data_IF_252066704445
#
_entry.id   IF_252066704445
#
_cell.length_a   1.000
_cell.length_b   1.000
_cell.length_c   1.000
_cell.angle_alpha   90.00
_cell.angle_beta   90.00
_cell.angle_gamma   90.00
#
_symmetry.space_group_name_H-M   'P 1'
#
loop_
_entity.id
_entity.type
_entity.pdbx_description
1 polymer ?
#
# COMPACT_ATOMS: atom_id res chain seq x y z
N UNK A 1 29.68 -11.91 4.02
CA UNK A 1 28.70 -11.06 3.50
C UNK A 1 28.58 -10.88 2.13
N UNK A 2 28.11 -11.98 1.08
CA UNK A 2 27.51 -11.62 -0.12
C UNK A 2 27.12 -10.06 -1.15
N UNK A 3 27.58 -9.41 -1.29
CA UNK A 3 27.29 -8.45 -1.49
C UNK A 3 26.59 -8.63 -2.78
N UNK A 4 24.84 -8.71 -2.79
CA UNK A 4 24.37 -8.61 -3.62
C UNK A 4 24.13 -7.63 -5.05
N UNK A 5 24.83 -7.70 -6.32
CA UNK A 5 24.84 -6.62 -6.86
C UNK A 5 23.42 -6.54 -7.10
N UNK A 6 22.53 -5.61 -7.77
CA UNK A 6 21.37 -5.95 -8.11
C UNK A 6 21.68 -6.18 -9.63
N UNK A 7 21.61 -7.09 -10.00
CA UNK A 7 21.68 -8.06 -11.49
C UNK A 7 20.50 -7.72 -12.24
N UNK A 8 20.83 -7.04 -13.49
CA UNK A 8 19.75 -6.71 -14.28
C UNK A 8 19.08 -7.93 -14.41
N UNK A 9 17.86 -7.93 -14.09
CA UNK A 9 16.68 -9.09 -14.13
C UNK A 9 16.72 -9.50 -15.78
N UNK A 10 16.78 -11.06 -16.40
CA UNK A 10 15.90 -10.90 -17.38
C UNK A 10 14.66 -10.97 -17.69
N UNK A 11 14.22 -10.97 -18.80
CA UNK A 11 12.64 -10.36 -18.89
C UNK A 11 11.85 -12.04 -18.58
N UNK A 12 12.78 -13.07 -18.92
CA UNK A 12 12.16 -14.23 -18.07
C UNK A 12 11.95 -14.39 -17.01
N UNK A 13 13.12 -13.72 -15.83
CA UNK A 13 13.04 -13.43 -14.81
C UNK A 13 12.15 -12.62 -14.32
N UNK A 14 11.58 -11.44 -15.14
CA UNK A 14 10.26 -10.23 -14.87
C UNK A 14 9.38 -11.04 -14.72
N UNK A 15 9.20 -12.03 -16.04
CA UNK A 15 7.78 -12.58 -16.51
C UNK A 15 7.80 -13.90 -14.60
N UNK A 16 8.69 -14.52 -14.39
CA UNK A 16 8.87 -15.47 -13.38
C UNK A 16 8.54 -14.84 -11.85
N UNK A 17 8.59 -13.21 -11.48
CA UNK A 17 8.97 -12.71 -10.36
C UNK A 17 7.19 -12.22 -10.14
N UNK A 18 6.64 -11.95 -11.56
CA UNK A 18 5.47 -11.25 -11.72
C UNK A 18 4.41 -12.44 -11.71
N UNK A 19 4.69 -13.33 -11.40
CA UNK A 19 4.03 -14.33 -11.58
C UNK A 19 3.71 -15.27 -10.27
N UNK A 20 5.22 -14.82 -9.47
CA UNK A 20 5.12 -15.36 -7.73
C UNK A 20 4.50 -13.60 -6.81
N UNK A 21 4.81 -12.65 -7.78
CA UNK A 21 4.12 -11.62 -6.71
C UNK A 21 2.90 -11.82 -6.98
N UNK A 22 2.21 -12.04 -8.17
CA UNK A 22 0.50 -12.57 -8.48
C UNK A 22 -0.01 -13.53 -7.26
N UNK A 23 0.30 -14.95 -7.50
CA UNK A 23 0.61 -16.14 -6.04
C UNK A 23 0.23 -15.40 -4.78
N UNK A 24 1.23 -14.95 -4.56
CA UNK A 24 1.67 -14.57 -3.06
C UNK A 24 0.24 -13.56 -2.45
N UNK A 25 -0.32 -12.61 -3.29
CA UNK A 25 -0.96 -11.51 -3.21
C UNK A 25 -2.56 -12.43 -3.27
N UNK A 26 -3.04 -13.51 -4.35
CA UNK A 26 -4.12 -14.41 -4.02
C UNK A 26 -4.06 -14.96 -2.51
N UNK A 27 -2.49 -15.45 -1.88
CA UNK A 27 -2.62 -16.19 -0.60
C UNK A 27 -3.10 -14.92 0.05
N UNK A 28 -2.12 -14.14 0.54
CA UNK A 28 -3.33 -12.73 1.26
C UNK A 28 -4.46 -12.54 1.16
N UNK A 29 -5.15 -12.58 -0.12
CA UNK A 29 -6.61 -12.39 0.12
C UNK A 29 -6.97 -13.51 0.75
N UNK A 30 -6.85 -15.06 0.50
CA UNK A 30 -7.15 -16.44 0.80
C UNK A 30 -6.79 -16.18 2.50
N UNK A 31 -6.42 -15.58 3.06
CA UNK A 31 -5.71 -15.36 3.99
C UNK A 31 -7.47 -14.96 5.11
N UNK A 32 -7.40 -13.64 4.60
CA UNK A 32 -8.47 -12.89 4.87
C UNK A 32 -9.85 -13.48 4.93
N UNK A 33 -9.99 -14.34 4.05
CA UNK A 33 -11.38 -15.47 3.90
C UNK A 33 -11.36 -16.48 4.61
N UNK A 34 -10.00 -17.07 4.90
CA UNK A 34 -9.99 -18.19 5.78
C UNK A 34 -10.46 -17.71 7.35
N UNK A 35 -9.82 -16.24 7.72
CA UNK A 35 -9.98 -15.79 8.73
C UNK A 35 -11.47 -15.23 9.20
N UNK A 36 -12.14 -15.29 8.04
CA UNK A 36 -13.12 -14.98 8.18
C UNK A 36 -14.40 -15.79 8.45
N UNK A 37 -14.01 -17.02 7.33
CA UNK A 37 -14.99 -17.87 7.56
C UNK A 37 -15.25 -19.06 9.30
N UNK A 38 -13.73 -18.66 9.43
CA UNK A 38 -13.95 -19.43 10.86
C UNK A 38 -14.70 -18.85 11.90
N UNK A 39 -14.44 -17.42 11.34
CA UNK A 39 -15.36 -16.81 12.71
C UNK A 39 -16.60 -16.45 12.66
N UNK A 40 -16.85 -15.95 11.66
CA UNK A 40 -18.66 -15.14 11.72
C UNK A 40 -19.28 -15.50 10.80
N UNK A 41 -19.03 -15.64 8.99
CA UNK A 41 -19.68 -15.91 8.15
C UNK A 41 -19.07 -15.82 7.04
N UNK A 42 -19.77 -16.38 5.42
CA UNK A 42 -18.95 -16.85 4.86
C UNK A 42 -18.36 -15.66 3.82
N UNK A 43 -17.15 -15.67 3.50
CA UNK A 43 -16.48 -14.54 2.36
C UNK A 43 -18.15 -15.08 1.28
N UNK A 44 -18.32 -13.55 0.69
CA UNK A 44 -18.81 -13.81 -0.51
C UNK A 44 -18.52 -14.51 -1.97
N UNK A 45 -17.25 -13.62 -1.98
CA UNK A 45 -16.21 -13.80 -3.22
C UNK A 45 -14.60 -12.91 -3.14
N UNK A 46 -14.14 -13.71 -3.81
CA UNK A 46 -12.75 -12.79 -3.98
C UNK A 46 -12.29 -12.24 -5.39
N UNK A 47 -12.14 -11.05 -5.36
CA UNK A 47 -12.65 -10.33 -6.85
C UNK A 47 -11.34 -9.80 -7.21
N UNK A 48 -11.23 -8.83 -8.56
CA UNK A 48 -10.30 -8.00 -8.74
C UNK A 48 -10.87 -6.63 -9.37
N UNK A 49 -10.57 -5.41 -8.48
CA UNK A 49 -10.92 -3.92 -8.94
C UNK A 49 -9.71 -3.54 -9.29
N UNK A 50 -10.36 -2.11 -9.29
CA UNK A 50 -9.01 -0.48 -9.45
C UNK A 50 -9.70 0.16 -7.98
N UNK A 51 -8.38 -0.17 -7.31
CA UNK A 51 -8.20 1.51 -6.35
C UNK A 51 -8.07 2.65 -7.22
N UNK A 52 -8.84 3.15 -6.49
CA UNK A 52 -8.48 4.82 -7.36
C UNK A 52 -8.98 4.86 -8.77
N UNK A 53 -9.35 4.27 -8.79
CA UNK A 53 -9.85 3.69 -10.89
C UNK A 53 -8.95 3.25 -11.50
N UNK A 54 -7.34 3.27 -10.71
CA UNK A 54 -6.15 3.17 -11.74
C UNK A 54 -5.55 2.00 -11.44
N UNK A 55 -5.13 1.69 -9.90
CA UNK A 55 -4.31 0.68 -9.83
C UNK A 55 -4.86 -0.64 -9.69
N UNK A 56 -4.94 -1.44 -10.37
CA UNK A 56 -5.40 -3.43 -10.08
C UNK A 56 -5.39 -3.69 -8.77
N UNK A 57 -6.62 -4.39 -7.97
CA UNK A 57 -5.75 -4.87 -6.80
C UNK A 57 -6.86 -5.79 -6.66
N UNK A 58 -6.59 -7.21 -6.12
CA UNK A 58 -6.94 -8.22 -5.42
C UNK A 58 -7.96 -7.93 -4.07
N UNK A 59 -8.79 -8.54 -3.77
CA UNK A 59 -9.67 -8.22 -2.54
C UNK A 59 -10.47 -9.31 -2.07
N UNK A 60 -10.50 -9.37 -1.02
CA UNK A 60 -11.52 -10.24 -0.21
C UNK A 60 -13.12 -9.76 0.43
N UNK A 61 -14.14 -10.15 -0.33
CA UNK A 61 -15.11 -9.13 0.34
C UNK A 61 -15.37 -9.61 1.80
N UNK A 62 -15.10 -9.50 2.25
CA UNK A 62 -15.03 -9.31 3.68
C UNK A 62 -15.71 -8.29 4.88
N UNK A 63 -16.47 -7.62 3.87
CA UNK A 63 -17.42 -6.41 4.58
C UNK A 63 -18.07 -6.58 5.49
N UNK A 64 -18.65 -7.94 5.76
CA UNK A 64 -19.58 -8.62 7.31
C UNK A 64 -18.97 -8.31 8.26
N UNK A 65 -17.43 -8.14 8.31
CA UNK A 65 -16.89 -8.29 9.49
C UNK A 65 -17.00 -6.97 10.37
N UNK A 66 -17.72 -6.00 9.63
CA UNK A 66 -17.94 -4.53 10.59
C UNK A 66 -19.13 -4.72 11.45
N UNK A 67 -20.00 -5.73 11.15
CA UNK A 67 -21.19 -5.77 12.18
C UNK A 67 -20.58 -6.68 13.58
N UNK A 68 -19.45 -7.20 13.40
CA UNK A 68 -18.51 -7.99 14.46
C UNK A 68 -18.30 -7.45 15.44
N UNK A 69 -17.44 -8.03 16.41
CA UNK A 69 -16.47 -7.42 17.86
C UNK A 69 -15.28 -7.10 17.36
N UNK A 70 -14.78 -5.84 17.65
CA UNK A 70 -13.22 -5.66 18.02
C UNK A 70 -12.27 -6.51 17.44
N UNK A 71 -12.65 -7.66 18.27
CA UNK A 71 -11.05 -9.11 18.12
C UNK A 71 -11.61 -9.22 16.62
N UNK A 72 -12.95 -9.93 16.55
CA UNK A 72 -12.73 -10.69 14.79
C UNK A 72 -12.47 -9.57 13.73
N UNK A 73 -12.84 -8.29 13.89
CA UNK A 73 -12.19 -7.02 12.65
C UNK A 73 -10.65 -7.50 12.75
N UNK A 74 -9.98 -7.66 13.85
CA UNK A 74 -8.68 -7.12 14.16
C UNK A 74 -8.06 -8.86 13.85
N UNK A 75 -8.45 -9.63 13.93
CA UNK A 75 -8.22 -11.41 13.77
C UNK A 75 -8.09 -11.12 11.84
N UNK A 76 -9.76 -10.88 11.61
CA UNK A 76 -9.67 -10.87 9.94
C UNK A 76 -8.69 -9.66 9.10
N UNK A 77 -8.42 -8.79 9.49
CA UNK A 77 -7.27 -8.10 9.19
C UNK A 77 -5.92 -8.48 9.55
N UNK A 78 -5.70 -9.00 10.29
CA UNK A 78 -4.06 -10.36 10.02
C UNK A 78 -3.80 -11.12 9.51
N UNK A 79 -5.46 -12.00 9.04
CA UNK A 79 -5.12 -12.84 8.04
C UNK A 79 -4.40 -12.76 7.13
N UNK A 80 -4.74 -11.73 6.20
CA UNK A 80 -3.50 -11.60 4.90
C UNK A 80 -2.17 -11.51 5.17
N UNK A 81 -1.80 -11.10 6.34
CA UNK A 81 -0.36 -11.11 6.75
C UNK A 81 0.06 -12.20 7.74
N UNK A 82 -1.18 -12.72 7.98
CA UNK A 82 -0.51 -14.46 8.98
C UNK A 82 -0.38 -15.33 7.64
N UNK A 83 -1.11 -15.59 6.80
CA UNK A 83 -0.79 -16.14 5.94
C UNK A 83 0.84 -16.01 5.26
N UNK A 84 1.28 -15.16 4.78
CA UNK A 84 2.11 -14.27 4.50
C UNK A 84 3.28 -14.59 4.96
N UNK A 85 3.05 -14.24 6.41
CA UNK A 85 3.99 -14.97 7.69
C UNK A 85 4.67 -16.32 7.17
N UNK A 86 3.46 -17.33 7.27
CA UNK A 86 3.41 -18.73 7.50
C UNK A 86 4.26 -19.51 6.33
N UNK A 87 4.11 -18.44 5.11
CA UNK A 87 4.71 -18.94 3.53
C UNK A 87 6.03 -18.87 3.64
N UNK A 88 6.47 -17.36 4.24
CA UNK A 88 8.33 -16.68 4.44
C UNK A 88 8.55 -17.82 5.05
N UNK A 89 7.94 -18.73 6.17
CA UNK A 89 8.62 -19.92 7.30
C UNK A 89 8.65 -20.77 6.78
N UNK A 90 7.54 -21.60 5.92
CA UNK A 90 8.42 -22.48 4.90
C UNK A 90 9.06 -22.40 3.65
N UNK A 91 9.01 -21.40 3.08
CA UNK A 91 10.27 -21.11 2.09
C UNK A 91 11.92 -20.69 3.23
N UNK A 92 11.81 -20.38 3.98
CA UNK A 92 12.83 -20.90 4.81
C UNK A 92 13.06 -21.90 4.95
N UNK A 93 12.46 -22.91 5.72
CA UNK A 93 12.95 -24.12 5.84
C UNK A 93 13.21 -25.01 4.66
N UNK A 94 12.33 -24.62 3.44
CA UNK A 94 13.01 -25.10 2.17
C UNK A 94 14.65 -24.60 1.68
N UNK A 95 15.53 -23.30 1.95
CA UNK A 95 16.59 -23.01 2.01
C UNK A 95 17.10 -23.92 3.41
N UNK A 96 16.85 -23.99 4.56
CA UNK A 96 17.70 -24.76 5.19
C UNK A 96 17.85 -26.29 5.04
N UNK A 97 17.28 -26.79 4.15
CA UNK A 97 17.24 -28.28 3.46
C UNK A 97 18.58 -28.31 2.09
N UNK A 98 19.29 -27.46 2.29
CA UNK A 98 20.13 -26.71 1.17
C UNK A 98 19.74 -27.10 0.00
N UNK A 99 18.16 -26.71 -0.40
CA UNK A 99 17.79 -26.25 -1.65
C UNK A 99 17.91 -24.95 -2.03
N UNK A 100 19.25 -24.39 -2.00
CA UNK A 100 19.67 -23.03 -2.44
C UNK A 100 19.42 -22.28 -3.83
N UNK A 101 18.96 -21.39 -3.86
CA UNK A 101 17.53 -21.05 -5.41
C UNK A 101 17.52 -19.72 -5.17
N UNK A 102 18.38 -18.70 -5.98
CA UNK A 102 18.08 -17.68 -5.23
C UNK A 102 16.66 -16.61 -6.24
N UNK A 103 15.73 -17.72 -6.94
CA UNK A 103 13.92 -17.54 -6.73
C UNK A 103 13.44 -17.50 -5.42
N UNK A 104 14.04 -17.76 -5.04
CA UNK A 104 13.44 -18.80 -2.96
C UNK A 104 13.79 -17.32 -2.81
N UNK A 105 15.03 -16.96 -2.78
CA UNK A 105 15.44 -16.21 -1.70
C UNK A 105 14.58 -14.82 -2.10
N UNK A 106 14.66 -14.53 -3.27
CA UNK A 106 13.95 -13.01 -4.04
C UNK A 106 12.24 -13.23 -3.74
N UNK A 107 11.46 -14.46 -3.38
CA UNK A 107 10.35 -14.61 -3.05
C UNK A 107 9.95 -14.63 -2.28
N UNK A 108 10.99 -14.79 -0.68
CA UNK A 108 10.92 -14.61 0.66
C UNK A 108 11.35 -12.59 0.92
N UNK A 109 12.38 -12.40 0.20
CA UNK A 109 12.06 -10.64 0.37
C UNK A 109 10.97 -10.21 -0.35
N UNK A 110 10.88 -10.43 -1.34
CA UNK A 110 8.86 -9.94 -2.05
C UNK A 110 7.80 -10.10 -1.50
N UNK A 111 7.47 -11.73 -0.78
CA UNK A 111 6.74 -11.68 0.41
C UNK A 111 7.13 -10.49 1.64
N UNK A 112 8.18 -10.52 1.83
CA UNK A 112 8.11 -9.60 2.99
C UNK A 112 7.66 -8.32 2.96
N UNK A 113 8.33 -7.75 1.26
CA UNK A 113 8.16 -6.41 1.08
C UNK A 113 6.23 -6.28 1.01
N UNK A 114 5.54 -7.12 0.83
CA UNK A 114 4.33 -7.30 0.72
C UNK A 114 3.65 -6.89 2.16
N UNK A 115 3.91 -7.92 3.15
CA UNK A 115 3.63 -7.54 4.21
C UNK A 115 4.25 -6.11 5.18
N UNK A 116 5.46 -5.80 5.00
CA UNK A 116 5.51 -4.69 5.55
C UNK A 116 4.51 -3.52 4.49
N UNK A 117 4.26 -3.41 3.18
CA UNK A 117 3.35 -2.60 2.92
C UNK A 117 2.14 -2.72 3.27
N UNK A 118 1.64 -4.05 3.90
CA UNK A 118 0.10 -4.26 4.13
C UNK A 118 0.02 -3.43 5.61
N UNK A 119 0.98 -3.40 6.18
CA UNK A 119 1.10 -3.07 7.70
C UNK A 119 0.99 -1.41 7.73
N UNK A 120 1.33 -0.54 6.77
CA UNK A 120 1.86 0.64 6.59
C UNK A 120 0.42 1.14 7.04
N UNK A 121 0.21 2.18 7.85
CA UNK A 121 -1.16 2.51 8.54
C UNK A 121 -1.89 3.93 7.95
N UNK A 122 -0.56 4.57 6.76
CA UNK A 122 -1.66 6.10 6.33
C UNK A 122 -1.98 5.66 4.93
N UNK A 123 -1.68 4.10 4.30
CA UNK A 123 -2.89 3.69 3.50
C UNK A 123 -3.94 2.87 4.10
N UNK A 124 -4.70 2.69 3.24
CA UNK A 124 -6.35 2.25 3.29
C UNK A 124 -6.01 0.67 3.25
N UNK A 125 -4.81 0.24 3.63
CA UNK A 125 -4.15 -1.46 3.49
C UNK A 125 -5.29 -1.53 5.19
N UNK A 126 -4.26 -3.37 5.39
CA UNK A 126 -4.76 -3.60 6.98
C UNK A 126 -4.30 -3.26 7.38
N UNK A 127 -3.05 -2.76 7.83
CA UNK A 127 -2.16 -1.99 8.81
C UNK A 127 -2.71 -0.67 9.01
N UNK A 128 -3.86 -0.27 8.08
CA UNK A 128 -5.01 1.01 8.67
C UNK A 128 -6.16 0.56 9.08
N UNK A 129 -6.68 -0.39 8.97
CA UNK A 129 -7.94 -1.19 9.70
C UNK A 129 -7.34 -1.28 10.66
N UNK A 130 -6.29 -2.13 11.30
CA UNK A 130 -5.89 -3.17 12.46
C UNK A 130 -5.67 -1.32 13.66
N UNK A 131 -5.12 -0.69 13.33
CA UNK A 131 -4.46 0.71 13.75
C UNK A 131 -6.44 1.49 14.11
N UNK A 132 -6.81 1.26 13.13
CA UNK A 132 -8.14 2.35 13.47
C UNK A 132 -9.29 1.60 14.65
N UNK A 133 -8.75 0.03 14.23
CA UNK A 133 -9.09 -0.98 15.46
C UNK A 133 -9.02 -0.97 16.97
N UNK A 134 -7.47 -1.01 16.98
CA UNK A 134 -6.62 -1.00 18.33
C UNK A 134 -6.50 0.97 18.88
N UNK A 135 -6.94 1.45 18.10
CA UNK A 135 -7.18 3.12 19.04
C UNK A 135 -8.86 3.24 19.12
N UNK A 136 -9.66 1.57 18.79
CA UNK A 136 -11.43 2.29 18.51
C UNK A 136 -11.62 4.20 17.86
N UNK A 137 -10.94 4.01 16.57
CA UNK A 137 -11.18 5.50 16.33
C UNK A 137 -11.77 5.30 15.03
N UNK A 138 -13.18 4.64 14.42
CA UNK A 138 -13.67 4.49 13.00
C UNK A 138 -13.62 5.94 12.45
N UNK A 139 -13.29 5.46 11.22
CA UNK A 139 -12.92 6.36 9.95
C UNK A 139 -11.69 7.62 10.09
N UNK A 140 -10.29 7.11 10.98
CA UNK A 140 -9.20 7.56 11.60
C UNK A 140 -8.63 8.58 10.12
N UNK A 141 -8.82 8.02 9.20
CA UNK A 141 -8.39 8.92 7.72
C UNK A 141 -9.07 9.85 7.74
N UNK A 142 -10.06 9.76 7.57
CA UNK A 142 -11.33 10.98 7.38
C UNK A 142 -11.23 11.83 8.75
N UNK A 143 -11.38 11.64 10.14
CA UNK A 143 -11.27 12.01 10.89
C UNK A 143 -9.45 12.99 11.15
N UNK A 144 -8.57 12.81 10.98
CA UNK A 144 -7.17 13.40 11.24
C UNK A 144 -7.25 14.10 9.53
N UNK A 145 -8.14 14.58 8.68
CA UNK A 145 -8.21 15.28 7.98
C UNK A 145 -8.68 16.78 8.56
N UNK A 146 -7.57 17.95 8.23
CA UNK A 146 -8.17 18.98 8.59
C UNK A 146 -8.20 19.02 10.33
N UNK A 147 -7.84 17.91 10.89
CA UNK A 147 -7.95 18.25 12.35
C UNK A 147 -6.67 18.88 12.88
N UNK A 148 -5.88 18.95 12.36
CA UNK A 148 -4.38 19.77 12.74
C UNK A 148 -4.67 21.70 12.48
N UNK A 149 -5.71 21.80 11.51
CA UNK A 149 -6.33 22.91 11.00
C UNK A 149 -7.49 23.53 12.26
N UNK A 150 -8.23 22.58 12.34
CA UNK A 150 -9.35 22.59 13.63
C UNK A 150 -8.88 22.81 15.08
N UNK A 151 -7.68 22.66 14.97
CA UNK A 151 -6.94 22.72 16.65
C UNK A 151 -6.29 23.99 16.42
N UNK A 152 -5.86 24.81 15.01
CA UNK A 152 -5.31 26.26 15.68
C UNK A 152 -6.41 27.09 15.26
N UNK A 153 -7.99 26.85 15.01
CA UNK A 153 -8.94 28.19 14.57
C UNK A 153 -9.95 27.59 15.58
N UNK A 154 -10.22 26.41 16.52
CA UNK A 154 -11.01 25.81 17.07
C UNK A 154 -11.10 25.59 18.47
N UNK A 155 -11.20 25.64 19.97
CA UNK A 155 -10.90 25.33 20.78
C UNK A 155 -11.65 23.78 21.38
N UNK A 156 -11.22 22.87 20.42
CA UNK A 156 -12.09 21.61 20.79
C UNK A 156 -10.86 20.99 21.75
N UNK A 157 -11.82 20.19 22.35
CA UNK A 157 -10.82 18.94 23.40
C UNK A 157 -9.73 17.91 22.46
N UNK A 158 -8.61 18.36 22.94
CA UNK A 158 -7.63 17.46 21.74
C UNK A 158 -7.56 16.21 22.06
N UNK A 159 -8.18 15.45 21.38
CA UNK A 159 -7.69 13.61 21.38
C UNK A 159 -6.70 13.19 20.78
N UNK A 160 -5.49 12.74 21.65
CA UNK A 160 -4.16 12.21 21.34
C UNK A 160 -3.88 11.36 20.45
N UNK A 161 -5.24 10.67 20.02
CA UNK A 161 -4.67 9.20 19.27
C UNK A 161 -4.88 9.75 17.69
N UNK A 162 -5.90 10.77 17.45
CA UNK A 162 -6.24 11.73 16.27
C UNK A 162 -5.02 12.21 15.99
N UNK A 163 -4.63 13.14 17.27
CA UNK A 163 -3.66 14.18 16.81
C UNK A 163 -2.14 14.04 16.19
N UNK A 164 -1.53 12.24 16.88
CA UNK A 164 -0.34 11.70 16.94
C UNK A 164 -0.67 11.34 15.10
N UNK A 165 -1.43 10.79 15.00
CA UNK A 165 -1.92 10.18 13.30
C UNK A 165 -2.09 10.71 12.52
N UNK A 166 -2.46 12.38 12.90
CA UNK A 166 -2.77 13.69 12.10
C UNK A 166 -0.84 13.96 11.48
N UNK A 167 -0.38 13.92 12.60
CA UNK A 167 1.02 14.42 12.14
C UNK A 167 1.83 13.74 11.55
N UNK A 168 1.68 11.98 11.80
CA UNK A 168 2.64 11.31 11.24
C UNK A 168 2.01 11.35 10.04
N UNK A 169 0.57 11.21 9.44
CA UNK A 169 0.11 10.85 8.41
C UNK A 169 0.40 12.17 7.31
N UNK A 170 0.46 13.56 7.98
CA UNK A 170 0.92 14.48 7.29
C UNK A 170 2.74 14.31 6.81
N UNK A 171 3.28 14.01 7.94
CA UNK A 171 4.67 13.56 7.73
C UNK A 171 5.31 12.72 6.54
N UNK A 172 4.31 11.05 6.66
CA UNK A 172 4.71 10.26 5.73
C UNK A 172 4.13 11.25 4.00
N UNK A 173 2.56 11.57 4.03
CA UNK A 173 2.29 12.45 2.54
C UNK A 173 3.38 13.42 2.38
N UNK A 174 4.17 14.04 2.96
CA UNK A 174 5.60 15.05 2.68
C UNK A 174 6.27 13.92 1.97
N UNK A 175 6.96 12.76 2.82
CA UNK A 175 7.92 12.07 2.50
C UNK A 175 7.48 11.28 0.65
N UNK A 176 5.94 11.01 0.71
CA UNK A 176 5.50 10.36 -0.09
C UNK A 176 5.99 11.36 -1.69
N UNK A 177 5.40 12.96 -1.27
CA UNK A 177 5.58 13.76 -2.56
C UNK A 177 6.89 14.34 -2.78
N UNK A 178 7.87 13.66 -1.73
CA UNK A 178 9.17 14.18 -1.60
C UNK A 178 10.08 13.12 -2.72
N UNK A 179 9.74 12.03 -2.10
CA UNK A 179 10.02 10.79 -3.19
C UNK A 179 9.14 10.79 -4.99
N UNK A 180 7.94 11.34 -4.91
CA UNK A 180 7.53 11.38 -6.52
C UNK A 180 8.47 12.70 -7.15
N UNK A 181 8.75 14.09 -6.54
CA UNK A 181 9.23 15.03 -6.96
C UNK A 181 11.13 14.55 -7.62
N UNK A 182 11.76 13.91 -6.73
CA UNK A 182 12.86 13.55 -6.70
C UNK A 182 12.45 12.04 -8.11
N UNK A 183 11.70 11.33 -7.80
CA UNK A 183 11.63 10.30 -8.90
C UNK A 183 10.96 10.99 -10.79
N UNK A 184 10.40 12.18 -10.51
CA UNK A 184 10.46 12.98 -11.98
C UNK A 184 11.41 13.94 -11.97
N UNK A 185 12.40 14.27 -11.30
CA UNK A 185 13.70 14.83 -11.80
C UNK A 185 14.61 13.89 -12.60
N UNK A 186 14.90 12.46 -11.84
CA UNK A 186 15.48 11.49 -12.24
C UNK A 186 15.03 10.96 -13.90
N UNK A 187 13.67 10.88 -13.78
CA UNK A 187 13.11 10.52 -15.01
C UNK A 187 13.89 12.22 -16.06
N UNK A 188 13.18 13.26 -15.75
CA UNK A 188 13.61 14.05 -16.32
C UNK A 188 14.78 14.50 -16.79
N UNK A 189 15.80 13.97 -16.07
CA UNK A 189 17.62 14.06 -16.19
C UNK A 189 17.64 12.84 -17.31
N UNK A 190 17.33 11.50 -17.11
CA UNK A 190 17.45 10.44 -18.02
C UNK A 190 17.10 10.86 -19.26
N UNK A 191 15.52 11.68 -19.93
CA UNK A 191 15.65 11.88 -20.95
C UNK A 191 15.79 13.16 -21.64
N UNK A 192 16.50 14.08 -20.70
CA UNK A 192 17.06 15.56 -21.17
C UNK A 192 18.59 15.43 -21.71
N UNK A 193 19.38 14.07 -21.07
CA UNK A 193 20.74 13.65 -21.21
C UNK A 193 20.97 12.42 -22.68
N UNK A 194 20.07 11.38 -22.81
CA UNK A 194 20.17 10.16 -23.37
C UNK A 194 18.86 10.77 -25.09
N UNK A 195 18.83 11.68 -25.11
CA UNK A 195 17.86 11.75 -26.67
C UNK A 195 18.43 10.87 -27.66
N UNK A 196 19.27 10.47 -27.64
CA UNK A 196 19.53 9.51 -28.97
C UNK A 196 20.03 7.97 -28.61
N UNK A 197 19.45 7.81 -27.74
CA UNK A 197 19.34 5.91 -27.68
C UNK A 197 18.00 5.59 -27.47
N UNK A 198 16.89 6.03 -28.11
CA UNK A 198 15.55 5.32 -27.85
C UNK A 198 14.87 4.43 -29.16
N UNK A 199 15.93 4.02 -29.54
CA UNK A 199 15.74 2.84 -30.95
C UNK A 199 15.55 1.63 -30.70
N UNK A 200 16.08 1.15 -29.58
CA UNK A 200 15.62 -0.59 -28.60
C UNK A 200 14.09 -0.33 -28.28
N UNK A 201 13.82 -1.77 -28.67
CA UNK A 201 12.70 -2.07 -27.99
C UNK A 201 11.96 -2.03 -26.27
N UNK A 202 13.37 -2.54 -26.25
CA UNK A 202 13.60 -2.34 -24.47
C UNK A 202 13.92 -1.00 -23.87
N UNK A 203 14.19 -0.19 -24.25
CA UNK A 203 13.99 1.17 -24.27
C UNK A 203 12.99 1.69 -24.25
N UNK A 204 11.98 1.49 -25.50
CA UNK A 204 10.87 1.75 -25.22
C UNK A 204 9.69 1.45 -24.23
N UNK A 205 10.37 -0.19 -23.75
CA UNK A 205 9.23 -0.74 -22.55
C UNK A 205 9.61 -0.12 -21.31
N UNK A 206 10.75 0.59 -21.32
CA UNK A 206 11.35 1.64 -20.07
C UNK A 206 10.73 2.98 -20.07
N UNK A 207 10.66 3.45 -21.07
CA UNK A 207 10.30 4.72 -21.42
C UNK A 207 8.46 4.68 -21.33
N UNK A 208 7.80 3.59 -21.47
CA UNK A 208 6.50 3.72 -21.36
C UNK A 208 6.05 3.07 -20.31
N UNK A 209 6.82 2.47 -18.82
CA UNK A 209 6.81 2.10 -17.77
C UNK A 209 7.26 3.93 -16.80
N UNK A 210 8.34 4.66 -17.68
CA UNK A 210 8.29 5.84 -17.30
C UNK A 210 7.88 6.75 -17.36
N UNK A 211 6.91 6.76 -18.33
CA UNK A 211 5.35 7.48 -18.37
C UNK A 211 4.32 7.08 -17.68
N UNK A 212 4.04 6.31 -17.39
CA UNK A 212 3.21 5.20 -16.49
C UNK A 212 3.19 5.28 -15.47
N UNK A 213 4.61 6.00 -14.62
CA UNK A 213 4.76 6.46 -13.19
C UNK A 213 4.30 8.00 -13.14
N UNK A 214 4.78 8.44 -14.28
CA UNK A 214 4.68 10.11 -13.93
C UNK A 214 2.97 10.25 -14.22
N UNK A 215 2.18 9.46 -15.35
CA UNK A 215 0.78 9.51 -15.12
C UNK A 215 0.11 9.50 -13.67
N UNK A 216 0.53 8.18 -12.97
CA UNK A 216 0.42 7.84 -11.44
C UNK A 216 0.28 8.79 -10.56
N UNK A 217 1.81 8.93 -11.01
CA UNK A 217 2.24 10.35 -9.83
C UNK A 217 1.24 11.61 -10.33
N UNK A 218 1.06 12.04 -11.00
CA UNK A 218 0.50 13.33 -11.36
C UNK A 218 -1.45 12.96 -11.05
N UNK A 219 -1.97 11.84 -11.46
CA UNK A 219 -3.40 11.69 -10.72
C UNK A 219 -3.23 11.68 -9.01
N UNK A 220 -2.14 10.91 -8.50
CA UNK A 220 -2.32 11.31 -6.76
C UNK A 220 -2.16 12.45 -6.38
N UNK A 221 -1.29 13.26 -6.97
CA UNK A 221 -1.00 15.06 -6.70
C UNK A 221 -2.82 15.63 -6.89
N UNK A 222 -3.30 15.05 -7.95
CA UNK A 222 -4.46 16.23 -8.37
C UNK A 222 -5.32 15.41 -7.30
N UNK A 223 -5.70 14.22 -6.83
CA UNK A 223 -6.53 13.40 -6.11
C UNK A 223 -6.16 13.99 -4.90
N UNK A 224 -5.00 14.31 -3.95
CA UNK A 224 -5.03 15.08 -2.83
C UNK A 224 -5.25 16.69 -2.99
N UNK A 225 -4.74 17.17 -3.64
CA UNK A 225 -5.04 18.33 -3.66
C UNK A 225 -6.82 19.03 -4.05
N UNK A 226 -7.28 18.16 -4.83
CA UNK A 226 -9.11 17.67 -4.64
C UNK A 226 -9.64 18.01 -3.30
N UNK A 227 -8.85 17.00 -2.48
CA UNK A 227 -9.15 16.46 -1.29
C UNK A 227 -9.41 17.40 -0.33
N UNK A 228 -7.61 18.15 -0.32
CA UNK A 228 -6.81 19.10 0.82
C UNK A 228 -8.16 20.33 0.54
N UNK A 229 -8.47 20.89 -1.19
CA UNK A 229 -9.74 21.61 -1.70
C UNK A 229 -10.94 21.51 -0.95
N UNK A 230 -11.13 20.58 -0.55
CA UNK A 230 -12.58 20.28 -0.38
C UNK A 230 -12.99 20.12 0.80
N UNK A 231 -11.69 20.09 1.62
CA UNK A 231 -11.60 19.84 3.48
C UNK A 231 -11.08 21.33 3.64
N UNK A 232 -10.89 22.66 3.30
CA UNK A 232 -10.07 23.93 3.41
C UNK A 232 -11.92 24.36 3.59
N UNK A 233 -12.06 24.16 2.09
CA UNK A 233 -13.55 24.81 1.72
C UNK A 233 -14.86 24.82 2.86
N UNK A 234 -14.95 23.37 3.38
CA UNK A 234 -16.16 22.82 4.32
C UNK A 234 -15.36 23.74 5.97
N UNK A 235 -13.91 23.77 6.25
CA UNK A 235 -13.87 24.74 7.49
C UNK A 235 -14.43 26.00 7.17
N UNK A 236 -14.13 26.87 6.00
CA UNK A 236 -14.06 28.19 5.78
C UNK A 236 -15.95 28.49 6.00
N UNK A 237 -16.62 27.28 5.29
CA UNK A 237 -18.06 27.48 5.17
C UNK A 237 -18.74 27.44 6.35
N UNK A 238 -18.15 26.62 7.41
CA UNK A 238 -18.59 26.16 8.59
C UNK A 238 -18.14 27.30 9.57
N UNK A 239 -17.09 28.29 9.38
CA UNK A 239 -16.79 29.79 10.15
C UNK A 239 -17.93 30.74 9.78
N UNK A 240 -18.47 30.89 8.82
CA UNK A 240 -20.06 32.21 7.93
C UNK A 240 -21.28 31.32 8.41
N UNK A 241 -21.46 30.48 9.41
CA UNK A 241 -22.82 30.07 9.71
C UNK A 241 -22.81 29.90 11.23
#
# INVERSE_FOLDING_TARGET
MHHIKPTELTNEQSIVYSIIIFILLIFHEIGHSVALDNRTSKVKYIGFGFYNRVLPVLFADVSHIWQHEKVDRLIVNFGGIYIQLIINLFLILILELNISNVMIEQAILMNLYIVLYSLVPFLRNDGYWILSDLISVNNLQYKSKGYLINLFFNNHKVNLSILIFSILNFLFNMVVLYWIFFSLTNIYHKYSIDYVQVTQLENIAKSLFDLFLVIISLIIIRSKLIEYKSTITKICFKKLS
#
